data_IF_247731127171
#
_entry.id   IF_247731127171
#
_cell.length_a   1.000
_cell.length_b   1.000
_cell.length_c   1.000
_cell.angle_alpha   90.00
_cell.angle_beta   90.00
_cell.angle_gamma   90.00
#
_symmetry.space_group_name_H-M   'P 1'
#
loop_
_entity.id
_entity.type
_entity.pdbx_description
1 polymer ?
#
# COMPACT_ATOMS: atom_id res chain seq x y z
N UNK A 1 15.55 -5.00 22.73
CA UNK A 1 14.12 -5.16 22.17
C UNK A 1 13.22 -5.48 23.84
N UNK A 2 12.71 -4.75 24.07
CA UNK A 2 11.54 -4.81 25.51
C UNK A 2 10.90 -5.89 25.28
N UNK A 3 10.77 -6.71 25.93
CA UNK A 3 9.97 -8.05 26.40
C UNK A 3 8.46 -7.30 26.28
N UNK A 4 7.30 -7.34 25.45
CA UNK A 4 6.14 -6.79 25.91
C UNK A 4 5.76 -8.22 26.76
N UNK A 5 4.74 -7.25 27.43
CA UNK A 5 4.18 -7.85 28.36
C UNK A 5 3.14 -9.29 27.72
N UNK A 6 2.85 -10.26 28.65
CA UNK A 6 2.00 -10.98 27.97
C UNK A 6 0.63 -10.98 27.58
N UNK A 7 -0.10 -9.87 28.58
CA UNK A 7 -1.05 -8.97 28.03
C UNK A 7 -1.47 -8.28 26.83
N UNK A 8 -0.07 -7.62 25.98
CA UNK A 8 0.07 -6.51 25.50
C UNK A 8 0.19 -7.69 23.73
N UNK A 9 1.00 -8.82 24.05
CA UNK A 9 1.08 -9.65 23.12
C UNK A 9 -0.52 -10.52 22.88
N UNK A 10 -1.39 -10.91 23.59
CA UNK A 10 -2.41 -11.35 23.77
C UNK A 10 -3.53 -10.09 23.25
N UNK A 11 -3.37 -9.06 23.21
CA UNK A 11 -4.28 -7.46 22.57
C UNK A 11 -3.67 -7.98 21.36
N UNK A 12 -2.60 -6.99 20.88
CA UNK A 12 -2.01 -7.66 19.68
C UNK A 12 -2.48 -8.44 18.68
N UNK A 13 -2.31 -9.92 19.13
CA UNK A 13 -3.16 -10.97 18.74
C UNK A 13 -4.70 -11.11 18.08
N UNK A 14 -5.22 -10.80 19.24
CA UNK A 14 -6.75 -10.47 19.19
C UNK A 14 -6.86 -9.83 18.15
N UNK A 15 -6.56 -8.11 18.11
CA UNK A 15 -6.74 -6.94 17.16
C UNK A 15 -6.35 -7.82 15.67
N UNK A 16 -4.68 -8.16 15.67
CA UNK A 16 -4.87 -8.84 14.66
C UNK A 16 -5.69 -9.96 13.75
N UNK A 17 -6.26 -10.40 14.70
CA UNK A 17 -7.21 -11.44 14.15
C UNK A 17 -8.49 -11.04 13.70
N UNK A 18 -8.67 -10.44 14.80
CA UNK A 18 -9.88 -9.38 14.55
C UNK A 18 -10.13 -8.56 13.34
N UNK A 19 -8.90 -7.84 13.08
CA UNK A 19 -9.09 -7.12 11.61
C UNK A 19 -9.18 -7.68 10.42
N UNK A 20 -8.39 -8.81 10.58
CA UNK A 20 -8.40 -10.14 9.31
C UNK A 20 -9.22 -10.35 9.42
N UNK A 21 -10.47 -11.01 10.62
CA UNK A 21 -11.47 -11.35 9.65
C UNK A 21 -12.52 -10.26 9.28
N UNK A 22 -12.44 -9.35 9.84
CA UNK A 22 -13.31 -8.46 9.67
C UNK A 22 -13.68 -7.83 8.31
N UNK A 23 -11.95 -7.21 7.75
CA UNK A 23 -12.02 -7.27 5.97
C UNK A 23 -11.72 -8.63 5.46
N UNK A 24 -11.67 -9.85 5.65
CA UNK A 24 -12.07 -10.95 4.93
C UNK A 24 -13.74 -10.89 4.93
N UNK A 25 -14.54 -10.96 5.61
CA UNK A 25 -15.92 -10.95 5.86
C UNK A 25 -16.05 -10.11 4.89
N UNK A 26 -15.72 -8.56 4.89
CA UNK A 26 -16.34 -7.78 3.89
C UNK A 26 -16.19 -7.66 2.41
N UNK A 27 -14.98 -8.43 2.54
CA UNK A 27 -14.55 -9.03 1.23
C UNK A 27 -15.28 -10.29 0.56
N UNK A 28 -15.49 -11.15 1.40
CA UNK A 28 -16.31 -12.03 0.70
C UNK A 28 -18.04 -12.01 0.46
N UNK A 29 -18.85 -10.99 1.30
CA UNK A 29 -19.92 -10.39 0.81
C UNK A 29 -19.98 -9.32 -0.73
N UNK A 30 -18.76 -8.83 -1.05
CA UNK A 30 -18.43 -7.73 -1.74
C UNK A 30 -18.65 -8.61 -3.47
N UNK A 31 -19.14 -7.58 -4.34
CA UNK A 31 -18.72 -8.24 -5.54
C UNK A 31 -17.64 -7.79 -6.18
N UNK A 32 -16.13 -8.23 -6.02
CA UNK A 32 -14.96 -7.76 -6.24
C UNK A 32 -14.55 -8.48 -8.13
N UNK A 33 -14.04 -6.74 -8.63
CA UNK A 33 -13.71 -7.01 -10.17
C UNK A 33 -12.58 -6.74 -9.74
N UNK A 34 -11.41 -7.19 -10.90
CA UNK A 34 -9.82 -6.60 -11.25
C UNK A 34 -9.85 -6.50 -12.44
N UNK A 35 -9.25 -5.39 -12.73
CA UNK A 35 -9.23 -4.61 -13.89
C UNK A 35 -7.97 -5.63 -14.33
N UNK A 36 -8.15 -6.37 -16.08
CA UNK A 36 -7.06 -6.59 -16.76
C UNK A 36 -5.46 -6.18 -16.19
N UNK A 37 -4.40 -6.34 -16.26
CA UNK A 37 -3.10 -5.63 -15.88
C UNK A 37 -2.45 -6.32 -15.82
N UNK A 38 -0.85 -6.09 -16.33
CA UNK A 38 0.48 -6.16 -16.58
C UNK A 38 1.18 -5.60 -15.43
N UNK A 39 2.21 -6.44 -14.79
CA UNK A 39 3.62 -5.73 -13.83
C UNK A 39 4.85 -5.85 -15.24
N UNK A 40 5.91 -5.14 -14.60
CA UNK A 40 6.78 -5.24 -15.62
C UNK A 40 7.79 -6.66 -15.31
N UNK A 41 8.38 -7.21 -16.24
CA UNK A 41 8.99 -8.53 -15.17
C UNK A 41 9.90 -7.84 -14.30
N UNK A 42 10.89 -6.69 -14.43
CA UNK A 42 12.00 -6.08 -13.37
C UNK A 42 10.79 -5.74 -11.90
N UNK A 43 11.63 -5.24 -11.48
CA UNK A 43 10.87 -5.10 -9.78
C UNK A 43 10.63 -3.79 -10.19
N UNK A 44 8.94 -3.29 -9.34
CA UNK A 44 8.44 -2.25 -9.50
C UNK A 44 8.43 -1.50 -8.45
N UNK A 45 7.90 -0.16 -8.47
CA UNK A 45 7.27 0.60 -7.33
C UNK A 45 6.09 0.91 -7.01
N UNK A 46 5.58 0.03 -6.34
CA UNK A 46 3.50 0.80 -6.54
C UNK A 46 3.62 1.36 -5.21
N UNK A 47 2.47 2.34 -5.39
CA UNK A 47 2.14 3.38 -4.90
C UNK A 47 0.76 3.33 -4.32
N UNK A 48 -0.13 3.69 -3.40
CA UNK A 48 -1.42 3.95 -3.26
C UNK A 48 -1.26 5.09 -1.86
N UNK A 49 -2.72 5.84 -2.01
CA UNK A 49 -2.95 6.33 -0.90
C UNK A 49 -3.58 5.73 0.76
N UNK A 50 -2.89 6.26 1.79
CA UNK A 50 -2.61 5.36 3.05
C UNK A 50 -4.56 5.19 3.40
N UNK A 51 -5.08 6.10 3.12
CA UNK A 51 -6.71 6.07 2.93
C UNK A 51 -7.34 4.92 2.69
N UNK A 52 -6.62 4.05 1.64
CA UNK A 52 -6.91 3.33 0.76
C UNK A 52 -6.65 1.46 1.55
N UNK A 53 -5.31 1.21 2.52
CA UNK A 53 -4.89 0.32 3.36
C UNK A 53 -5.78 -0.98 3.51
N UNK A 54 -6.89 -0.57 3.83
CA UNK A 54 -7.79 -1.29 4.49
C UNK A 54 -8.19 -2.60 3.78
N UNK A 55 -8.52 -2.45 2.50
CA UNK A 55 -8.34 -3.51 1.20
C UNK A 55 -8.00 -4.39 0.59
N UNK A 56 -6.49 -3.21 0.43
CA UNK A 56 -5.35 -3.50 -0.31
C UNK A 56 -4.51 -4.73 -0.52
N UNK A 57 -4.49 -5.52 0.70
CA UNK A 57 -4.04 -7.19 0.27
C UNK A 57 -4.42 -8.14 -0.10
N UNK A 58 -5.55 -7.33 -0.67
CA UNK A 58 -6.35 -8.50 -1.71
C UNK A 58 -6.46 -8.52 -3.14
N UNK A 59 -6.02 -6.93 -3.60
CA UNK A 59 -4.71 -7.05 -4.77
C UNK A 59 -3.72 -7.70 -5.21
N UNK A 60 -3.13 -7.79 -3.71
CA UNK A 60 -1.61 -8.63 -4.05
C UNK A 60 -1.83 -10.16 -3.89
N UNK A 61 -2.94 -10.65 -2.91
CA UNK A 61 -3.65 -12.24 -3.32
C UNK A 61 -3.81 -12.59 -4.66
N UNK A 62 -4.75 -11.35 -5.16
CA UNK A 62 -4.93 -11.65 -6.91
C UNK A 62 -3.84 -11.51 -7.73
N UNK A 63 -3.22 -10.30 -7.54
CA UNK A 63 -2.05 -10.21 -8.81
C UNK A 63 -0.63 -10.81 -8.76
N UNK A 64 -0.10 -10.47 -7.71
CA UNK A 64 1.27 -10.92 -7.22
C UNK A 64 0.90 -12.47 -6.73
N UNK A 65 0.14 -13.19 -6.09
CA UNK A 65 0.21 -14.75 -5.75
C UNK A 65 -0.17 -15.27 -7.20
N UNK A 66 -1.39 -14.86 -7.55
CA UNK A 66 -2.39 -15.80 -8.42
C UNK A 66 -1.66 -15.28 -9.92
N UNK A 67 -1.73 -13.97 -10.38
CA UNK A 67 -1.38 -14.20 -12.03
C UNK A 67 -0.03 -13.89 -12.27
N UNK A 68 0.85 -13.21 -11.38
CA UNK A 68 2.02 -12.93 -12.14
C UNK A 68 3.14 -14.12 -10.92
N UNK A 69 2.66 -14.89 -11.14
CA UNK A 69 3.70 -16.11 -10.83
C UNK A 69 4.69 -16.23 -9.48
N UNK A 70 3.82 -15.86 -8.51
CA UNK A 70 3.88 -15.75 -7.08
C UNK A 70 4.96 -14.63 -6.51
N UNK A 71 5.20 -13.58 -7.28
CA UNK A 71 5.97 -12.76 -7.13
C UNK A 71 6.11 -12.18 -5.51
N UNK A 72 6.89 -11.63 -5.39
CA UNK A 72 7.34 -11.37 -3.98
C UNK A 72 7.17 -9.36 -4.03
N UNK A 73 6.17 -8.77 -2.98
CA UNK A 73 6.42 -7.35 -2.55
C UNK A 73 6.27 -7.31 -1.01
N UNK A 74 6.91 -5.94 -0.51
CA UNK A 74 6.72 -5.45 0.68
C UNK A 74 6.20 -4.13 0.85
N UNK A 75 5.67 -4.24 1.90
CA UNK A 75 5.19 -2.46 2.53
C UNK A 75 6.39 -1.77 3.11
N UNK A 76 6.54 -0.31 2.85
CA UNK A 76 6.75 0.04 4.22
C UNK A 76 6.23 0.54 4.97
N UNK A 77 6.27 0.36 6.05
CA UNK A 77 5.51 0.41 7.25
C UNK A 77 6.76 1.17 8.38
N UNK A 78 5.97 2.07 9.06
CA UNK A 78 6.10 2.74 10.30
C UNK A 78 6.69 2.20 11.64
N UNK A 79 8.00 2.16 11.91
CA UNK A 79 7.74 1.64 13.10
C UNK A 79 7.38 1.97 14.98
N UNK A 80 6.05 2.24 14.34
CA UNK A 80 5.05 2.82 15.63
C UNK A 80 4.13 1.20 16.08
N UNK A 81 3.53 1.22 17.05
CA UNK A 81 2.56 0.26 17.37
C UNK A 81 1.35 0.16 16.62
N UNK A 82 0.75 0.85 15.64
CA UNK A 82 -0.05 0.73 14.75
C UNK A 82 0.72 0.23 13.78
N UNK A 83 1.92 0.26 12.98
CA UNK A 83 2.59 -0.57 11.99
C UNK A 83 2.94 -1.65 12.49
N UNK A 84 2.84 -2.35 13.70
CA UNK A 84 3.19 -3.56 14.39
C UNK A 84 1.86 -4.40 14.04
N UNK A 85 0.54 -3.47 14.45
CA UNK A 85 -0.67 -4.58 14.05
C UNK A 85 -0.63 -4.48 12.05
N UNK A 86 -1.03 -3.79 11.59
CA UNK A 86 -0.90 -3.75 10.11
C UNK A 86 0.65 -5.08 9.31
N UNK A 87 1.49 -5.08 10.11
CA UNK A 87 2.55 -5.56 9.61
C UNK A 87 1.95 -7.35 9.38
N UNK A 88 1.54 -7.52 10.84
CA UNK A 88 0.95 -8.67 11.09
C UNK A 88 -0.54 -9.23 10.31
N UNK A 89 -1.06 -7.96 10.08
CA UNK A 89 -2.11 -8.22 9.61
C UNK A 89 -1.85 -8.95 7.99
N UNK A 90 -1.15 -7.69 7.59
CA UNK A 90 -0.35 -8.23 5.79
C UNK A 90 0.12 -9.97 6.15
N UNK A 91 0.79 -9.96 6.95
CA UNK A 91 1.80 -10.99 6.78
C UNK A 91 1.27 -12.39 6.82
N UNK A 92 -0.40 -12.35 6.98
CA UNK A 92 -1.23 -13.29 6.84
C UNK A 92 -1.67 -13.79 5.39
N UNK A 93 -1.44 -12.43 4.41
CA UNK A 93 -1.50 -12.40 3.09
C UNK A 93 -0.31 -12.83 2.22
N UNK A 94 0.82 -12.97 2.90
CA UNK A 94 1.95 -13.04 2.32
C UNK A 94 2.67 -12.20 1.93
N UNK A 95 2.62 -10.69 2.75
CA UNK A 95 3.17 -9.49 2.50
C UNK A 95 4.01 -9.45 3.54
N UNK A 96 5.14 -8.60 3.04
CA UNK A 96 6.03 -8.43 4.14
C UNK A 96 6.30 -6.97 4.23
N UNK A 97 7.15 -6.78 5.33
CA UNK A 97 7.08 -5.28 5.53
C UNK A 97 8.70 -4.88 5.60
N UNK A 98 9.28 -3.57 5.00
CA UNK A 98 9.97 -3.31 5.52
C UNK A 98 10.06 -2.01 6.94
N UNK A 99 10.76 -2.22 7.84
CA UNK A 99 10.54 -1.08 8.84
C UNK A 99 10.86 0.37 9.08
N UNK A 100 10.63 1.46 8.60
CA UNK A 100 10.99 2.48 9.02
C UNK A 100 9.79 3.59 8.35
N UNK A 101 10.23 4.68 8.48
CA UNK A 101 8.94 5.83 7.81
C UNK A 101 9.76 7.13 7.48
N UNK A 102 9.41 8.29 6.72
CA UNK A 102 9.80 9.46 6.74
C UNK A 102 10.46 10.14 7.27
N UNK A 103 10.27 10.48 8.80
CA UNK A 103 10.15 11.00 10.20
C UNK A 103 11.68 10.51 10.77
N UNK A 104 11.71 9.35 11.17
CA UNK A 104 12.63 8.80 11.41
C UNK A 104 12.77 7.31 11.22
N UNK A 105 13.97 7.18 10.79
CA UNK A 105 14.33 5.49 9.96
C UNK A 105 14.52 5.74 8.29
N UNK A 106 13.57 6.76 7.74
CA UNK A 106 13.53 7.04 6.09
C UNK A 106 14.79 6.72 5.69
N UNK A 107 15.87 7.12 5.83
CA UNK A 107 17.08 6.66 5.15
C UNK A 107 17.29 4.96 5.06
N UNK A 108 16.97 4.39 6.02
CA UNK A 108 17.04 3.19 6.69
C UNK A 108 16.00 2.10 5.91
N UNK A 109 14.57 3.06 6.09
CA UNK A 109 13.81 1.99 4.75
C UNK A 109 13.80 2.35 3.35
N UNK A 110 14.75 3.05 3.15
CA UNK A 110 14.75 3.40 1.55
C UNK A 110 15.94 2.55 1.26
N UNK A 111 17.23 2.18 2.31
CA UNK A 111 18.45 1.67 1.95
C UNK A 111 17.57 0.01 2.04
N UNK A 112 16.50 -0.33 2.88
CA UNK A 112 16.35 -1.82 3.12
C UNK A 112 15.02 -1.71 1.78
N UNK A 113 14.54 -0.83 0.99
CA UNK A 113 13.85 -0.76 -0.19
C UNK A 113 14.73 -1.11 -1.45
N UNK A 114 15.66 -0.15 -1.75
CA UNK A 114 17.37 -0.62 -1.95
C UNK A 114 17.43 -2.25 -2.48
N UNK A 115 18.08 -2.67 -0.94
CA UNK A 115 17.96 -4.13 -0.89
C UNK A 115 16.93 -4.71 -1.92
N UNK A 116 15.62 -4.60 -1.27
CA UNK A 116 14.78 -5.71 -1.86
C UNK A 116 14.48 -5.52 -2.82
N UNK A 117 14.45 -4.57 -3.50
CA UNK A 117 14.60 -4.46 -5.58
C UNK A 117 15.39 -5.09 -5.87
N UNK A 118 16.63 -4.98 -5.27
CA UNK A 118 18.25 -5.77 -6.05
C UNK A 118 17.58 -7.31 -5.97
N UNK A 119 17.00 -7.50 -5.15
CA UNK A 119 16.65 -9.13 -4.82
C UNK A 119 15.28 -9.31 -5.19
N UNK A 120 14.98 -8.98 -6.16
CA UNK A 120 13.75 -9.11 -6.85
C UNK A 120 12.66 -9.01 -6.35
N UNK A 121 12.23 -8.34 -5.28
CA UNK A 121 10.95 -7.97 -4.43
C UNK A 121 10.37 -6.41 -5.13
N UNK A 122 8.88 -6.50 -5.31
CA UNK A 122 8.56 -5.35 -5.86
C UNK A 122 8.26 -4.35 -4.83
N UNK A 123 8.49 -2.96 -4.00
CA UNK A 123 8.20 -2.34 -3.16
C UNK A 123 6.99 -1.20 -3.37
N UNK A 124 6.05 -1.62 -2.08
CA UNK A 124 4.55 -0.80 -2.09
C UNK A 124 4.89 -0.28 -1.17
N UNK A 125 4.22 1.38 -1.09
CA UNK A 125 4.61 2.49 -0.39
C UNK A 125 3.59 3.47 -0.49
N UNK A 126 2.92 3.87 1.26
CA UNK A 126 1.92 4.87 0.91
C UNK A 126 2.88 6.38 0.90
N UNK A 127 2.59 7.23 -0.45
CA UNK A 127 3.45 8.38 -0.27
C UNK A 127 2.99 9.18 0.84
N UNK A 128 1.80 9.70 1.12
CA UNK A 128 1.45 10.24 1.98
C UNK A 128 1.81 10.05 3.50
N UNK A 129 2.22 8.88 3.77
CA UNK A 129 2.85 8.26 5.07
C UNK A 129 2.31 8.08 6.30
N UNK A 130 2.61 7.55 7.33
CA UNK A 130 1.42 7.47 8.79
C UNK A 130 0.82 8.69 9.42
N UNK A 131 1.24 9.59 8.92
CA UNK A 131 0.84 11.18 9.61
C UNK A 131 0.25 12.28 8.61
N UNK A 132 0.75 11.64 7.11
CA UNK A 132 0.04 12.95 6.77
C UNK A 132 0.77 13.95 5.87
N UNK A 133 0.39 15.00 5.73
CA UNK A 133 -0.78 15.76 5.26
C UNK A 133 -1.35 14.33 4.14
N UNK A 134 -2.39 14.78 4.37
CA UNK A 134 -3.40 13.95 3.24
C UNK A 134 -3.24 14.09 2.00
N UNK A 135 -2.94 13.14 0.71
CA UNK A 135 -2.66 13.13 -0.09
C UNK A 135 -1.01 14.31 -0.82
N UNK A 136 -0.38 14.05 0.41
CA UNK A 136 1.08 14.48 0.07
C UNK A 136 2.22 13.43 -0.57
N UNK A 137 2.90 13.65 -1.27
CA UNK A 137 3.84 13.02 -1.56
C UNK A 137 5.38 12.95 -1.58
N UNK A 138 5.84 11.90 -0.20
CA UNK A 138 7.39 12.06 0.21
C UNK A 138 7.99 12.01 -0.56
N UNK A 139 9.53 12.75 -0.77
CA UNK A 139 10.38 12.22 -1.20
C UNK A 139 10.98 10.58 -1.66
N UNK A 140 10.71 9.71 -0.84
CA UNK A 140 11.32 8.64 -0.88
C UNK A 140 10.82 8.01 -2.40
N UNK A 141 9.43 7.91 -2.31
CA UNK A 141 9.77 6.97 -3.81
C UNK A 141 9.70 7.62 -4.62
N UNK A 142 9.88 9.28 -5.46
CA UNK A 142 10.72 9.34 -5.92
C UNK A 142 11.87 9.20 -6.40
N UNK A 143 13.09 9.79 -5.24
CA UNK A 143 14.20 8.78 -4.99
C UNK A 143 14.42 7.55 -5.14
N UNK A 144 13.86 6.28 -4.34
CA UNK A 144 13.94 5.37 -4.78
C UNK A 144 13.41 4.78 -6.28
N UNK A 145 12.84 5.43 -7.37
CA UNK A 145 12.40 5.21 -8.51
C UNK A 145 13.20 5.63 -9.39
N UNK A 146 13.50 6.75 -8.93
CA UNK A 146 14.79 7.15 -10.18
C UNK A 146 16.15 6.91 -9.81
N UNK A 147 16.18 6.36 -8.63
CA UNK A 147 18.13 6.37 -8.43
C UNK A 147 17.83 4.73 -8.60
N UNK A 148 17.34 3.69 -9.48
CA UNK A 148 16.62 2.62 -10.18
C UNK A 148 16.81 2.08 -10.86
N UNK A 149 15.99 3.83 -11.59
CA UNK A 149 15.11 3.53 -13.22
C UNK A 149 14.24 2.59 -13.15
N UNK A 150 13.43 2.72 -11.84
CA UNK A 150 11.78 2.17 -11.69
C UNK A 150 10.75 2.16 -12.01
N UNK A 151 9.90 1.88 -12.53
CA UNK A 151 8.55 2.35 -12.89
C UNK A 151 7.86 2.48 -12.19
N UNK A 152 6.95 3.15 -11.32
CA UNK A 152 5.77 3.32 -10.26
C UNK A 152 4.45 3.25 -11.22
N UNK A 153 3.68 2.13 -10.60
CA UNK A 153 2.13 2.14 -10.43
C UNK A 153 1.13 2.43 -9.28
N UNK A 154 0.31 3.15 -10.17
CA UNK A 154 -0.84 3.86 -8.56
C UNK A 154 -1.48 2.42 -8.94
N UNK A 155 -1.73 2.04 -7.54
CA UNK A 155 -3.23 0.93 -7.28
C UNK A 155 -4.05 1.43 -6.40
N UNK A 156 -4.96 0.80 -6.94
CA UNK A 156 -6.40 1.69 -6.36
C UNK A 156 -7.53 0.50 -6.18
N UNK A 157 -8.27 1.06 -5.33
CA UNK A 157 -10.13 0.24 -5.52
C UNK A 157 -10.90 1.44 -5.17
N UNK A 158 -11.82 1.56 -5.61
CA UNK A 158 -13.25 2.05 -5.57
C UNK A 158 -14.58 0.86 -4.50
N UNK A 159 -14.81 1.67 -4.29
CA UNK A 159 -16.08 1.04 -3.42
C UNK A 159 -17.15 2.05 -4.13
N UNK A 160 -18.47 1.28 -4.10
CA UNK A 160 -20.00 1.41 -4.83
C UNK A 160 -20.94 2.10 -3.23
N UNK A 161 -20.31 1.70 -2.28
CA UNK A 161 -20.91 1.85 -0.76
C UNK A 161 -19.85 1.76 -0.03
N UNK A 162 -19.24 2.51 0.67
CA UNK A 162 -18.49 2.44 1.80
C UNK A 162 -18.49 3.47 3.29
N UNK A 163 -17.64 3.28 4.03
CA UNK A 163 -17.68 4.30 5.45
C UNK A 163 -16.44 4.87 4.99
N UNK A 164 -16.59 6.40 5.15
CA UNK A 164 -15.34 7.52 5.28
C UNK A 164 -14.82 7.76 6.75
N UNK A 165 -13.77 6.98 7.06
CA UNK A 165 -13.36 7.65 8.80
C UNK A 165 -13.27 9.00 8.62
N UNK A 166 -13.38 9.61 9.80
CA UNK A 166 -12.68 10.77 10.50
C UNK A 166 -11.09 10.97 10.70
N UNK A 167 -10.37 10.23 10.24
CA UNK A 167 -9.30 9.74 10.65
C UNK A 167 -8.21 11.34 9.47
N UNK A 168 -7.57 12.10 10.05
CA UNK A 168 -6.30 12.65 8.61
C UNK A 168 -6.61 11.53 7.18
N UNK A 169 -6.38 10.49 7.42
CA UNK A 169 -5.78 9.78 6.00
C UNK A 169 -7.59 9.53 5.05
N UNK A 170 -9.21 10.33 5.71
CA UNK A 170 -9.90 9.73 5.33
C UNK A 170 -10.18 8.54 4.42
N UNK A 171 -9.74 7.00 5.48
CA UNK A 171 -9.55 6.07 5.28
C UNK A 171 -11.32 5.32 5.27
N UNK A 172 -10.94 4.68 3.62
CA UNK A 172 -11.87 4.28 3.42
C UNK A 172 -12.43 2.50 3.81
N UNK A 173 -13.65 2.21 3.92
CA UNK A 173 -13.48 0.56 4.25
C UNK A 173 -15.01 0.52 3.49
N UNK A 174 -14.94 -0.13 2.24
CA UNK A 174 -16.15 -1.07 1.99
C UNK A 174 -17.19 -1.37 2.66
N UNK A 175 -18.50 -0.89 2.14
CA UNK A 175 -19.41 -1.78 3.31
C UNK A 175 -19.63 -3.14 2.36
N UNK A 176 -20.34 -4.19 3.58
CA UNK A 176 -21.05 -5.23 3.20
C UNK A 176 -21.92 -5.30 1.82
N UNK A 177 -21.80 -6.42 0.56
CA UNK A 177 -22.56 -6.22 -0.63
C UNK A 177 -22.36 -5.15 -1.06
N UNK A 178 -21.38 -4.42 -1.25
CA UNK A 178 -20.68 -3.27 -2.10
C UNK A 178 -19.88 -4.08 -3.35
N UNK A 179 -20.03 -3.20 -4.29
CA UNK A 179 -18.94 -3.50 -5.74
C UNK A 179 -17.81 -2.85 -5.12
N UNK A 180 -16.83 -3.52 -5.27
CA UNK A 180 -15.21 -3.14 -5.49
C UNK A 180 -14.29 -3.30 -6.45
N UNK A 181 -13.89 -2.41 -6.99
CA UNK A 181 -13.18 -2.40 -8.50
C UNK A 181 -11.54 -2.14 -8.11
N UNK A 182 -10.55 -3.13 -8.31
CA UNK A 182 -9.54 -2.72 -8.19
C UNK A 182 -8.91 -2.44 -9.81
N UNK A 183 -8.13 -1.22 -9.36
CA UNK A 183 -7.41 -1.01 -10.69
C UNK A 183 -5.86 -0.56 -10.38
N UNK A 184 -5.29 -1.13 -11.31
CA UNK A 184 -3.54 -0.88 -11.54
C UNK A 184 -3.06 0.34 -13.19
N UNK A 185 -2.52 1.32 -12.53
CA UNK A 185 -2.07 2.39 -13.70
C UNK A 185 -1.46 2.24 -14.80
N UNK A 186 -1.40 2.70 -16.24
CA UNK A 186 -0.34 2.87 -16.64
C UNK A 186 1.73 2.94 -15.81
N UNK A 187 2.40 2.45 -16.22
CA UNK A 187 3.72 2.73 -15.73
C UNK A 187 4.04 4.45 -15.56
N UNK A 188 4.55 4.87 -14.71
CA UNK A 188 5.03 6.22 -14.85
C UNK A 188 6.39 6.12 -14.21
N UNK A 189 7.41 6.53 -15.26
CA UNK A 189 9.12 6.86 -15.30
C UNK A 189 8.84 8.55 -15.01
N UNK A 190 10.08 8.43 -13.95
CA UNK A 190 10.43 9.76 -13.32
C UNK A 190 11.56 10.05 -14.07
N UNK A 191 12.49 9.06 -14.89
CA UNK A 191 13.61 9.42 -15.28
C UNK A 191 13.69 11.12 -15.50
N UNK A 192 14.98 11.83 -15.34
CA UNK A 192 15.07 12.96 -15.69
C UNK A 192 14.14 14.26 -14.95
N UNK A 193 13.06 14.09 -14.16
CA UNK A 193 12.56 14.65 -13.63
C UNK A 193 12.88 15.69 -12.24
N UNK A 194 12.81 17.00 -12.00
CA UNK A 194 13.13 17.23 -10.45
C UNK A 194 12.27 16.55 -9.38
N UNK A 195 12.85 16.80 -8.51
CA UNK A 195 12.21 15.88 -6.79
C UNK A 195 10.87 16.70 -7.25
N UNK A 196 10.29 17.50 -7.38
CA UNK A 196 9.06 18.12 -7.34
C UNK A 196 8.18 18.42 -8.12
N UNK A 197 9.13 17.97 -9.08
CA UNK A 197 8.04 17.43 -10.52
C UNK A 197 7.80 15.83 -10.15
N UNK A 198 8.22 15.46 -10.17
CA UNK A 198 8.06 13.79 -9.68
C UNK A 198 7.39 13.28 -8.86
N UNK A 199 6.99 14.26 -7.37
CA UNK A 199 6.26 14.37 -6.39
C UNK A 199 4.76 14.28 -7.25
N UNK A 200 4.86 15.52 -8.06
CA UNK A 200 3.63 15.77 -8.55
C UNK A 200 2.91 15.09 -9.50
N UNK A 201 3.88 14.48 -10.39
CA UNK A 201 3.66 13.29 -11.17
C UNK A 201 2.83 12.29 -10.95
N UNK A 202 3.41 11.64 -9.45
CA UNK A 202 2.91 10.61 -8.58
C UNK A 202 1.66 10.95 -8.22
N UNK A 203 1.22 12.47 -7.55
CA UNK A 203 0.21 13.06 -7.49
C UNK A 203 -1.12 12.72 -8.41
N UNK A 204 -0.74 13.18 -9.10
CA UNK A 204 -1.57 13.31 -10.41
C UNK A 204 -1.83 11.54 -11.17
N UNK A 205 -1.12 10.71 -11.42
CA UNK A 205 -1.25 9.57 -11.28
C UNK A 205 -2.18 8.64 -10.16
N UNK A 206 -1.95 9.25 -9.30
CA UNK A 206 -2.85 8.56 -7.60
C UNK A 206 -4.23 9.35 -8.21
N UNK A 207 -4.30 10.49 -8.70
CA UNK A 207 -5.73 10.97 -8.64
C UNK A 207 -6.27 10.78 -9.66
N UNK A 208 -5.60 10.35 -10.84
CA UNK A 208 -6.36 9.67 -11.99
C UNK A 208 -6.78 8.44 -12.10
N UNK A 209 -6.35 7.32 -11.09
CA UNK A 209 -6.34 6.23 -10.50
C UNK A 209 -7.81 6.38 -9.84
N UNK A 210 -7.97 7.31 -9.30
CA UNK A 210 -8.95 7.44 -8.25
C UNK A 210 -10.18 8.40 -8.55
N UNK A 211 -10.10 8.99 -9.94
CA UNK A 211 -11.64 9.84 -10.41
C UNK A 211 -12.79 9.16 -10.27
N UNK A 212 -12.69 7.89 -10.05
CA UNK A 212 -14.00 7.47 -10.26
C UNK A 212 -15.04 7.57 -8.44
N UNK A 213 -14.35 7.63 -7.83
CA UNK A 213 -14.78 7.92 -6.38
C UNK A 213 -15.47 9.15 -5.80
N UNK A 214 -15.71 10.15 -6.74
CA UNK A 214 -16.11 11.48 -6.62
C UNK A 214 -17.58 11.00 -7.57
N UNK A 215 -17.83 9.94 -7.90
CA UNK A 215 -18.98 9.71 -9.05
C UNK A 215 -19.99 8.62 -7.90
N UNK A 216 -19.66 8.34 -6.63
CA UNK A 216 -20.57 7.72 -6.27
C UNK A 216 -21.31 7.66 -5.03
#
# INVERSE_FOLDING_TARGET
>A
MEKLSLKKRLFFRVAEYLIFILIWCIFLTCRVKFTPTKLPEKPCVVVFWHGRLAMMSFAYRRWWLRDFGKRRAKVIISDHKDGEIITRVISHFGIGAIRGSSFKGGARALMGAIKEIKNGTDVIITPDGPRGPLHSVADGAVILAQRLNLDIYALNYEASSFWKFRSWDEMVLPKPFSRINYSLSAPLNLTGLSLDAGKEAIRQLLFASAEKDAKF
#
